data_IF_359358415565
#
_entry.id   IF_359358415565
#
_cell.length_a   1.000
_cell.length_b   1.000
_cell.length_c   1.000
_cell.angle_alpha   90.00
_cell.angle_beta   90.00
_cell.angle_gamma   90.00
#
_symmetry.space_group_name_H-M   'P 1'
#
loop_
_entity.id
_entity.type
_entity.pdbx_description
1 polymer ?
#
# COMPACT_ATOMS: atom_id res chain seq x y z
N UNK A 1 -23.07 -21.68 -17.58
CA UNK A 1 -22.32 -21.36 -18.07
C UNK A 1 -21.42 -19.72 -17.68
N UNK A 2 -23.08 -19.27 -16.52
CA UNK A 2 -22.49 -18.06 -16.17
C UNK A 2 -21.56 -18.00 -15.11
N UNK A 3 -21.38 -18.68 -14.18
CA UNK A 3 -20.21 -18.78 -13.21
C UNK A 3 -18.90 -18.68 -13.27
N UNK A 4 -18.35 -19.09 -14.50
CA UNK A 4 -17.11 -18.70 -15.14
C UNK A 4 -16.17 -17.47 -15.43
N UNK A 5 -17.48 -16.83 -16.11
CA UNK A 5 -17.09 -15.30 -16.22
C UNK A 5 -16.87 -13.89 -14.96
N UNK A 6 -18.20 -14.33 -13.69
CA UNK A 6 -18.10 -13.66 -12.58
C UNK A 6 -16.69 -13.67 -11.84
N UNK A 7 -15.83 -14.86 -11.97
CA UNK A 7 -14.85 -15.18 -10.87
C UNK A 7 -13.32 -15.12 -12.09
N UNK A 8 -13.50 -14.78 -13.57
CA UNK A 8 -12.05 -14.51 -13.45
C UNK A 8 -12.03 -12.99 -13.10
N UNK A 9 -12.87 -11.85 -12.67
CA UNK A 9 -13.48 -10.49 -12.70
C UNK A 9 -12.63 -10.22 -11.15
N UNK A 10 -12.98 -11.01 -10.33
CA UNK A 10 -12.81 -11.33 -9.10
C UNK A 10 -11.08 -11.28 -8.78
N UNK A 11 -10.51 -12.11 -9.58
CA UNK A 11 -9.12 -12.24 -9.69
C UNK A 11 -8.66 -10.73 -10.19
N UNK A 12 -9.05 -10.88 -11.10
CA UNK A 12 -8.41 -9.17 -11.86
C UNK A 12 -8.92 -8.05 -10.88
N UNK A 13 -9.95 -8.39 -10.28
CA UNK A 13 -10.21 -7.26 -9.26
C UNK A 13 -9.22 -6.90 -8.17
N UNK A 14 -8.73 -7.85 -7.37
CA UNK A 14 -7.98 -8.54 -6.51
C UNK A 14 -6.44 -7.68 -7.17
N UNK A 15 -5.98 -8.15 -8.02
CA UNK A 15 -5.09 -7.43 -9.03
C UNK A 15 -4.87 -5.39 -9.15
N UNK A 16 -6.27 -5.62 -9.48
CA UNK A 16 -6.12 -3.89 -9.78
C UNK A 16 -6.64 -3.30 -8.51
N UNK A 17 -7.01 -3.38 -7.49
CA UNK A 17 -6.83 -3.16 -6.11
C UNK A 17 -5.52 -3.25 -4.86
N UNK A 18 -4.52 -4.46 -5.70
CA UNK A 18 -3.57 -4.54 -4.85
C UNK A 18 -2.38 -3.19 -6.24
N UNK A 19 -1.98 -2.81 -7.31
CA UNK A 19 -1.47 -2.06 -8.03
C UNK A 19 -1.94 -0.57 -7.54
N UNK A 20 -3.36 -0.32 -7.38
CA UNK A 20 -3.79 0.89 -6.90
C UNK A 20 -3.30 1.15 -5.40
N UNK A 21 -2.82 -0.27 -4.18
CA UNK A 21 -2.54 0.12 -2.88
C UNK A 21 -1.03 0.24 -3.35
N UNK A 22 -0.12 0.10 -4.21
CA UNK A 22 1.52 0.18 -4.40
C UNK A 22 1.45 1.20 -4.98
N UNK A 23 0.44 1.97 -5.90
CA UNK A 23 0.49 3.14 -6.57
C UNK A 23 0.38 4.22 -5.38
N UNK A 24 -0.70 4.09 -3.99
CA UNK A 24 -0.66 4.73 -3.24
C UNK A 24 0.64 4.76 -2.06
N UNK A 25 0.99 4.08 -2.23
CA UNK A 25 2.15 3.42 -1.35
C UNK A 25 3.56 4.37 -1.47
N UNK A 26 3.67 4.53 -2.54
CA UNK A 26 4.58 4.89 -3.71
C UNK A 26 4.82 6.68 -3.60
N UNK A 27 3.25 6.86 -4.12
CA UNK A 27 2.84 8.38 -4.06
C UNK A 27 2.88 9.25 -2.67
N UNK A 28 2.15 8.20 -1.54
CA UNK A 28 2.44 9.13 -0.32
C UNK A 28 4.06 8.91 0.15
N UNK A 29 4.84 7.95 -0.08
CA UNK A 29 6.04 8.33 0.51
C UNK A 29 7.24 8.98 -0.14
N UNK A 30 6.43 8.95 -1.30
CA UNK A 30 6.89 10.46 -2.43
C UNK A 30 6.62 11.73 -1.74
N UNK A 31 5.39 12.31 -1.84
CA UNK A 31 4.39 13.04 -1.05
C UNK A 31 5.29 13.58 0.43
N UNK A 32 5.65 12.35 1.26
CA UNK A 32 5.90 13.10 2.64
C UNK A 32 7.60 13.59 2.23
N UNK A 33 8.23 12.33 1.53
CA UNK A 33 9.75 13.18 1.16
C UNK A 33 9.55 14.45 0.57
N UNK A 34 8.93 14.84 -0.24
CA UNK A 34 9.05 16.72 -0.71
C UNK A 34 8.44 17.28 0.82
N UNK A 35 7.28 17.37 1.28
CA UNK A 35 6.73 17.51 2.39
C UNK A 35 7.92 18.15 3.41
N UNK A 36 8.75 16.99 3.81
CA UNK A 36 9.79 17.14 4.52
C UNK A 36 11.48 17.43 4.19
N UNK A 37 11.72 17.36 3.11
CA UNK A 37 12.60 18.41 2.16
C UNK A 37 12.35 19.99 2.41
N UNK A 38 10.95 20.01 1.87
CA UNK A 38 11.27 21.62 1.89
C UNK A 38 10.78 22.14 3.65
N UNK A 39 10.72 21.23 4.52
CA UNK A 39 10.65 21.55 6.20
C UNK A 39 12.18 21.27 6.76
N UNK A 40 12.97 20.78 5.50
CA UNK A 40 14.52 20.36 6.88
C UNK A 40 15.27 21.94 5.39
N UNK A 41 15.14 22.90 6.22
CA UNK A 41 16.08 24.30 6.21
C UNK A 41 17.11 23.90 6.32
N UNK A 42 18.32 23.76 5.59
CA UNK A 42 19.89 23.32 5.87
C UNK A 42 20.34 24.28 7.40
N UNK A 43 19.69 25.00 7.42
CA UNK A 43 20.38 26.23 9.20
C UNK A 43 19.86 25.28 10.46
N UNK A 44 18.89 24.80 10.62
CA UNK A 44 18.09 24.23 11.78
C UNK A 44 18.28 22.42 11.94
N UNK A 45 19.27 22.15 12.65
CA UNK A 45 19.84 21.00 13.03
C UNK A 45 18.83 20.25 13.75
N UNK A 46 17.51 20.58 13.72
CA UNK A 46 16.54 19.86 14.66
C UNK A 46 15.56 19.92 13.65
N UNK A 47 15.53 18.06 13.83
CA UNK A 47 14.25 17.89 12.41
C UNK A 47 13.36 17.93 13.58
N UNK A 48 12.29 18.45 13.52
CA UNK A 48 11.10 18.74 14.24
C UNK A 48 10.14 18.34 13.23
N UNK A 49 9.66 16.92 13.33
CA UNK A 49 8.67 16.25 12.56
C UNK A 49 7.09 16.79 13.11
N UNK A 50 6.67 17.87 12.49
CA UNK A 50 5.52 18.49 12.98
C UNK A 50 4.44 16.82 13.32
N UNK A 51 3.68 17.14 14.55
CA UNK A 51 3.01 16.15 14.99
C UNK A 51 1.52 16.22 14.02
N UNK A 52 1.65 16.52 13.24
CA UNK A 52 0.47 16.72 12.21
C UNK A 52 1.08 15.62 11.08
N UNK A 53 2.14 15.20 10.56
CA UNK A 53 3.28 14.91 9.53
C UNK A 53 2.98 13.04 10.21
N UNK A 54 3.11 13.43 11.53
CA UNK A 54 2.96 11.71 12.54
C UNK A 54 1.77 11.41 12.55
N UNK A 55 0.55 12.44 12.97
CA UNK A 55 -0.58 11.46 12.62
C UNK A 55 -1.16 11.20 11.39
N UNK A 56 -0.61 12.09 10.03
CA UNK A 56 -1.12 11.62 8.95
C UNK A 56 -0.30 10.40 8.59
N UNK A 57 0.60 10.24 8.66
CA UNK A 57 1.28 8.55 8.39
C UNK A 57 1.01 7.60 9.03
N UNK A 58 0.65 7.87 10.50
CA UNK A 58 -0.09 6.55 11.18
C UNK A 58 -1.63 6.59 10.49
N UNK A 59 -2.48 7.53 10.05
CA UNK A 59 -3.90 7.61 9.81
C UNK A 59 -3.50 6.43 8.26
N UNK A 60 -2.37 7.43 7.13
CA UNK A 60 -1.72 6.39 6.47
C UNK A 60 -1.84 4.90 6.50
N UNK A 61 -0.96 4.43 7.28
CA UNK A 61 -0.67 2.75 7.47
C UNK A 61 -2.06 1.98 7.89
N UNK A 62 -2.76 2.72 8.51
CA UNK A 62 -3.77 1.90 8.83
C UNK A 62 -4.87 1.93 7.46
N UNK A 63 -5.02 2.92 6.45
CA UNK A 63 -5.81 2.70 5.50
C UNK A 63 -5.09 1.94 4.50
N UNK A 64 -3.75 2.04 4.24
CA UNK A 64 -2.97 1.60 3.34
C UNK A 64 -2.95 -0.33 3.82
N UNK A 65 -3.22 -0.69 5.30
CA UNK A 65 -3.14 -2.19 5.84
C UNK A 65 -4.73 -2.47 5.24
N UNK A 66 -5.61 -1.24 5.26
CA UNK A 66 -6.92 -1.73 5.14
C UNK A 66 -7.53 -1.76 3.70
N UNK A 67 -6.66 -1.16 2.71
CA UNK A 67 -6.71 -1.77 1.15
C UNK A 67 -5.65 -3.30 0.56
N UNK A 68 -5.09 -3.49 1.47
CA UNK A 68 -4.05 -5.08 2.03
C UNK A 68 -4.98 -5.51 2.01
N UNK A 69 -5.90 -5.88 3.19
CA UNK A 69 -6.84 -6.78 3.29
C UNK A 69 -7.79 -6.90 2.63
N UNK A 70 -8.22 -5.97 2.36
CA UNK A 70 -9.44 -5.75 1.09
C UNK A 70 -8.81 -6.24 -0.18
N UNK A 71 -7.14 -6.41 -0.74
CA UNK A 71 -7.12 -6.90 -1.72
C UNK A 71 -6.70 -8.74 -1.64
N UNK A 72 -7.00 -8.96 -0.56
CA UNK A 72 -5.88 -10.33 0.18
C UNK A 72 -7.29 -11.23 0.25
N UNK A 73 -8.67 -10.39 0.76
CA UNK A 73 -10.02 -11.21 0.87
C UNK A 73 -10.45 -11.05 -0.93
N UNK A 74 -9.77 -10.64 -1.63
CA UNK A 74 -10.39 -11.07 -3.11
C UNK A 74 -9.39 -11.89 -3.42
N UNK A 75 -8.31 -11.52 -2.87
CA UNK A 75 -6.77 -12.87 -3.71
C UNK A 75 -7.74 -14.33 -2.79
N UNK A 76 -7.43 -14.38 -1.97
CA UNK A 76 -8.16 -15.49 -0.57
C UNK A 76 -9.41 -16.20 -1.67
N UNK A 77 -10.35 -15.29 -1.83
CA UNK A 77 -11.65 -15.72 -2.53
C UNK A 77 -11.29 -16.44 -4.06
N UNK A 78 -10.37 -15.69 -4.63
CA UNK A 78 -9.94 -16.13 -6.14
C UNK A 78 -9.47 -17.40 -6.16
N UNK A 79 -8.50 -17.72 -5.03
CA UNK A 79 -7.91 -18.83 -4.80
C UNK A 79 -8.60 -20.09 -4.67
N UNK A 80 -9.38 -19.66 -3.46
CA UNK A 80 -10.17 -21.02 -3.35
C UNK A 80 -11.32 -21.67 -4.17
N UNK A 81 -11.15 -20.92 -5.24
CA UNK A 81 -11.95 -21.17 -6.33
C UNK A 81 -11.01 -21.84 -7.65
N UNK A 82 -9.56 -22.26 -7.04
CA UNK A 82 -8.94 -23.09 -7.89
C UNK A 82 -7.88 -22.37 -9.01
N UNK A 83 -8.25 -21.04 -8.85
CA UNK A 83 -7.53 -19.73 -10.34
C UNK A 83 -6.40 -19.94 -9.61
N UNK A 84 -5.32 -19.78 -10.80
CA UNK A 84 -3.89 -19.91 -10.60
C UNK A 84 -3.63 -18.23 -10.18
N UNK A 85 -4.56 -17.13 -10.77
CA UNK A 85 -4.56 -15.59 -10.88
C UNK A 85 -4.45 -15.49 -8.94
N UNK A 86 -5.80 -16.33 -8.76
CA UNK A 86 -5.76 -16.06 -7.07
C UNK A 86 -4.24 -16.20 -6.10
N UNK A 87 -3.50 -16.31 -6.24
CA UNK A 87 -2.11 -16.97 -6.00
C UNK A 87 -1.50 -15.64 -5.86
N UNK A 88 -1.14 -15.13 -7.00
CA UNK A 88 -1.09 -13.66 -7.55
C UNK A 88 -1.45 -12.69 -6.79
N UNK A 89 -2.72 -12.58 -6.81
CA UNK A 89 -2.92 -11.35 -6.11
C UNK A 89 -3.01 -11.62 -4.51
N UNK A 90 -2.92 -12.95 -3.96
CA UNK A 90 -2.86 -13.11 -2.63
C UNK A 90 -0.82 -12.61 -2.20
N UNK A 91 -0.01 -13.27 -3.71
CA UNK A 91 1.63 -12.51 -2.69
C UNK A 91 1.44 -11.65 -2.97
N UNK A 92 0.96 -10.41 -4.42
CA UNK A 92 0.61 -8.78 -4.21
C UNK A 92 0.12 -8.19 -3.13
N UNK A 93 -0.65 -9.04 -2.53
CA UNK A 93 -1.36 -8.38 -1.15
C UNK A 93 -0.25 -8.57 -0.09
N UNK A 94 0.47 -9.85 0.42
CA UNK A 94 1.58 -9.83 1.73
C UNK A 94 2.27 -9.04 1.48
N UNK A 95 3.06 -9.12 -0.47
CA UNK A 95 3.82 -7.68 -0.52
C UNK A 95 3.48 -6.25 0.06
N UNK A 96 2.49 -5.81 -0.39
CA UNK A 96 1.82 -4.42 -0.29
C UNK A 96 1.83 -4.61 1.18
N UNK A 97 1.70 -5.26 2.04
CA UNK A 97 1.22 -5.24 3.56
C UNK A 97 2.28 -5.18 4.49
N UNK A 98 3.78 -6.20 3.58
CA UNK A 98 4.70 -5.93 4.77
C UNK A 98 5.54 -4.50 3.96
N UNK A 99 5.55 -3.99 2.51
CA UNK A 99 5.79 -2.80 2.10
C UNK A 99 5.52 -1.75 2.93
N UNK A 100 3.93 -1.53 3.64
CA UNK A 100 3.59 -0.65 4.47
C UNK A 100 4.19 -0.58 5.64
N UNK A 101 4.93 -1.57 6.05
CA UNK A 101 5.67 -1.35 7.51
C UNK A 101 7.35 -0.89 7.59
N UNK A 102 7.42 -0.65 6.21
CA UNK A 102 9.05 -0.20 5.92
C UNK A 102 8.63 1.42 5.84
N UNK A 103 8.93 2.24 6.90
CA UNK A 103 9.10 4.08 6.57
C UNK A 103 10.49 4.00 5.23
N UNK A 104 10.12 3.88 4.50
CA UNK A 104 10.88 4.14 3.07
C UNK A 104 11.18 5.83 3.15
N UNK A 105 10.55 6.37 3.41
CA UNK A 105 10.51 8.13 3.96
C UNK A 105 11.91 8.49 5.48
N UNK A 106 11.90 7.28 6.23
CA UNK A 106 12.94 8.12 7.44
C UNK A 106 14.57 7.01 6.52
N UNK A 107 14.56 6.40 5.25
CA UNK A 107 15.67 5.81 4.84
C UNK A 107 16.62 7.23 3.95
N UNK A 108 15.43 8.10 3.75
CA UNK A 108 16.12 9.33 2.31
C UNK A 108 16.23 10.12 3.08
N UNK A 109 16.20 10.59 4.42
CA UNK A 109 16.69 11.48 4.82
C UNK A 109 17.63 11.52 5.89
N UNK A 110 18.52 10.13 5.84
CA UNK A 110 19.65 10.04 6.38
C UNK A 110 20.54 10.19 5.41
#
# INVERSE_FOLDING_TARGET
MVTKHRIMKQGILSISIALIGFYFIYWFNHSLLEHMTTLTNPKENTIEVPKTILTISKTYRITTICIGLLSLYFGIISFLKKHKIGSIGILLAVFLIILTFIPFWQYAIQ
#
